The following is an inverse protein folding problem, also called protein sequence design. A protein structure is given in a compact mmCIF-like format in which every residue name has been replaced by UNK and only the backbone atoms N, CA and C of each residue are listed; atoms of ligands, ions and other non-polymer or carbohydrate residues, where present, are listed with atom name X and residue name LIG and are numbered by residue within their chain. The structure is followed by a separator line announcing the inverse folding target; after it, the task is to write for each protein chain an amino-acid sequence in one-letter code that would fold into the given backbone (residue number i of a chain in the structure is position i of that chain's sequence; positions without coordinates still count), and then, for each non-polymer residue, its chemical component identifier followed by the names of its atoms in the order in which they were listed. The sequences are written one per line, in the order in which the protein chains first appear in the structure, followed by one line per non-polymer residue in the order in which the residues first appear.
data_IF_309942389347
#
_entry.id   IF_309942389347
#
_cell.length_a   1.000
_cell.length_b   1.000
_cell.length_c   1.000
_cell.angle_alpha   90.00
_cell.angle_beta   90.00
_cell.angle_gamma   90.00
#
_symmetry.space_group_name_H-M   'P 1'
#
loop_
_entity.id
_entity.type
_entity.pdbx_description
1 polymer ?
#
# COMPACT_ATOMS: atom_id res chain seq x y z
N UNK A 1 8.58 -19.53 -19.28
CA UNK A 1 8.91 -20.02 -18.53
C UNK A 1 9.13 -18.53 -17.72
N UNK A 2 9.74 -17.58 -18.11
CA UNK A 2 10.08 -16.45 -17.36
C UNK A 2 8.53 -15.54 -17.52
N UNK A 3 7.62 -15.76 -17.88
CA UNK A 3 6.11 -14.63 -17.49
C UNK A 3 5.77 -15.48 -16.35
N UNK A 4 5.53 -16.60 -16.00
CA UNK A 4 4.81 -17.02 -14.86
C UNK A 4 5.59 -16.42 -13.82
N UNK A 5 7.14 -16.31 -13.30
CA UNK A 5 7.27 -15.50 -12.22
C UNK A 5 6.85 -13.47 -12.18
N UNK A 6 6.91 -13.69 -13.70
CA UNK A 6 6.66 -11.75 -13.23
C UNK A 6 5.10 -12.03 -13.24
N UNK A 7 4.58 -12.63 -13.41
CA UNK A 7 2.67 -12.80 -12.97
C UNK A 7 2.40 -12.46 -11.87
N UNK A 8 3.91 -14.09 -11.11
CA UNK A 8 3.77 -14.09 -9.57
C UNK A 8 3.77 -13.20 -9.13
N UNK A 9 4.84 -11.96 -9.39
CA UNK A 9 4.62 -10.90 -8.56
C UNK A 9 4.39 -10.07 -8.55
N UNK A 10 3.65 -9.99 -9.80
CA UNK A 10 2.63 -8.50 -10.24
C UNK A 10 1.21 -9.18 -9.00
N UNK A 11 1.02 -10.27 -9.03
CA UNK A 11 -0.13 -10.54 -7.92
C UNK A 11 -0.19 -10.02 -6.62
N UNK A 12 1.00 -10.12 -6.25
CA UNK A 12 1.23 -9.32 -5.07
C UNK A 12 1.31 -8.48 -4.36
N UNK A 13 1.23 -7.44 -5.24
CA UNK A 13 1.66 -5.62 -5.40
C UNK A 13 -0.34 -4.89 -4.79
N UNK A 14 0.31 -4.09 -3.99
CA UNK A 14 -0.68 -3.48 -3.72
C UNK A 14 -0.24 -2.38 -3.41
N UNK A 15 -0.64 -1.19 -4.34
CA UNK A 15 -0.57 -0.38 -4.37
C UNK A 15 -1.35 1.02 -3.89
N UNK A 16 -1.11 1.50 -3.16
CA UNK A 16 -2.76 2.51 -2.51
C UNK A 16 -1.59 3.86 -1.98
N UNK A 17 -2.57 4.21 -1.32
CA UNK A 17 -2.13 5.82 -0.88
C UNK A 17 -3.44 6.97 -0.26
N UNK A 18 -3.18 7.25 1.15
CA UNK A 18 -3.87 7.79 1.83
C UNK A 18 -4.14 9.14 1.80
N UNK A 19 -5.36 9.87 1.69
CA UNK A 19 -5.44 10.54 1.78
C UNK A 19 -6.44 10.96 3.39
N UNK A 20 -5.97 12.42 4.15
CA UNK A 20 -6.24 12.81 5.00
C UNK A 20 -5.99 14.13 5.36
N UNK A 21 -6.96 14.59 6.37
CA UNK A 21 -6.29 15.76 7.26
C UNK A 21 -4.93 15.96 7.70
N UNK A 22 -4.55 17.31 7.80
CA UNK A 22 -3.19 17.13 8.17
C UNK A 22 -3.46 16.68 10.02
N UNK A 23 -4.07 16.65 10.47
CA UNK A 23 -4.41 16.25 11.61
C UNK A 23 -4.64 14.91 12.20
N UNK A 24 -5.18 13.96 11.14
CA UNK A 24 -5.55 12.90 11.21
C UNK A 24 -4.42 11.45 11.89
N UNK A 25 -2.93 12.19 12.22
CA UNK A 25 -2.41 11.26 12.19
C UNK A 25 -2.07 11.79 13.98
N UNK A 26 -2.65 12.82 14.78
CA UNK A 26 -2.69 12.97 16.07
C UNK A 26 -2.34 12.00 17.38
N UNK A 27 -2.27 11.54 17.49
CA UNK A 27 -2.13 10.71 18.58
C UNK A 27 -3.40 10.88 19.58
N UNK A 28 -4.61 10.31 19.89
CA UNK A 28 -5.73 10.56 20.70
C UNK A 28 -5.93 11.06 22.41
N UNK A 29 -4.07 10.84 22.38
CA UNK A 29 -4.12 10.87 24.30
C UNK A 29 -3.22 11.91 24.03
N UNK A 30 -3.61 12.85 25.09
CA UNK A 30 -3.09 14.12 25.18
C UNK A 30 -3.67 14.13 27.02
#
# INVERSE_FOLDING_TARGET
MSDQKLLEEIKKRRTFAIISHPDAAQPFNA
#
